data_IF_480414315226
#
_entry.id   IF_480414315226
#
_cell.length_a   1.000
_cell.length_b   1.000
_cell.length_c   1.000
_cell.angle_alpha   90.00
_cell.angle_beta   90.00
_cell.angle_gamma   90.00
#
_symmetry.space_group_name_H-M   'P 1'
#
loop_
_entity.id
_entity.type
_entity.pdbx_description
1 polymer ?
#
# COMPACT_ATOMS: atom_id res chain seq x y z
N UNK A 1 -38.38 -53.26 -11.88
CA UNK A 1 -38.96 -52.07 -11.43
C UNK A 1 -38.77 -51.42 -12.26
N UNK A 2 -39.84 -50.47 -13.21
CA UNK A 2 -39.89 -49.38 -13.77
C UNK A 2 -38.77 -47.86 -13.57
N UNK A 3 -38.12 -47.78 -14.37
CA UNK A 3 -37.69 -46.94 -15.15
C UNK A 3 -38.31 -45.29 -14.15
N UNK A 4 -36.79 -44.44 -15.10
CA UNK A 4 -36.53 -42.88 -15.24
C UNK A 4 -36.69 -42.22 -14.60
N UNK A 5 -36.03 -41.53 -14.84
CA UNK A 5 -35.65 -40.22 -15.22
C UNK A 5 -34.05 -39.95 -15.51
N UNK A 6 -33.60 -40.01 -16.72
CA UNK A 6 -32.48 -38.91 -17.28
C UNK A 6 -32.75 -37.81 -17.50
N UNK A 7 -31.68 -36.95 -17.09
CA UNK A 7 -31.38 -35.61 -16.80
C UNK A 7 -30.07 -34.68 -16.57
N UNK A 8 -29.34 -34.57 -17.46
CA UNK A 8 -28.09 -33.93 -17.22
C UNK A 8 -26.57 -34.48 -16.67
N UNK A 9 -26.15 -35.38 -17.52
CA UNK A 9 -24.99 -35.14 -17.96
C UNK A 9 -25.42 -34.05 -19.13
N UNK A 10 -23.73 -33.63 -19.00
CA UNK A 10 -23.45 -32.47 -20.39
C UNK A 10 -23.46 -30.91 -20.33
N UNK A 11 -23.62 -30.30 -19.42
CA UNK A 11 -23.49 -28.71 -19.38
C UNK A 11 -23.36 -28.48 -17.98
N UNK A 12 -21.86 -27.85 -17.26
CA UNK A 12 -21.07 -27.37 -17.99
C UNK A 12 -19.37 -27.30 -17.27
N UNK A 13 -18.67 -28.78 -18.39
CA UNK A 13 -17.78 -28.37 -18.89
C UNK A 13 -17.80 -27.25 -19.67
N UNK A 14 -17.52 -26.42 -20.01
CA UNK A 14 -18.47 -25.54 -20.87
C UNK A 14 -18.55 -24.20 -20.26
N UNK A 15 -18.31 -23.61 -18.99
CA UNK A 15 -17.76 -22.50 -18.51
C UNK A 15 -16.43 -21.84 -18.18
N UNK A 16 -15.50 -22.85 -19.05
CA UNK A 16 -14.04 -22.49 -19.52
C UNK A 16 -13.95 -21.90 -20.85
N UNK A 17 -15.20 -21.82 -21.50
CA UNK A 17 -15.26 -20.79 -22.54
C UNK A 17 -16.94 -19.51 -22.51
N UNK A 18 -16.24 -18.43 -21.96
CA UNK A 18 -17.69 -17.47 -22.56
C UNK A 18 -17.47 -16.60 -21.21
N UNK A 19 -16.63 -15.77 -20.92
CA UNK A 19 -16.06 -14.72 -21.62
C UNK A 19 -15.20 -14.26 -21.93
N UNK A 20 -15.07 -15.21 -23.22
CA UNK A 20 -14.56 -14.69 -24.72
C UNK A 20 -15.06 -13.41 -25.22
N UNK A 21 -15.32 -12.17 -24.72
CA UNK A 21 -15.63 -11.04 -25.88
C UNK A 21 -14.02 -11.75 -26.76
N UNK A 22 -14.05 -12.28 -27.83
CA UNK A 22 -13.08 -12.86 -28.79
C UNK A 22 -13.50 -10.87 -29.54
N UNK A 23 -11.76 -10.55 -29.28
CA UNK A 23 -11.52 -9.75 -30.17
C UNK A 23 -10.06 -10.77 -31.17
N UNK A 24 -10.12 -11.15 -32.04
CA UNK A 24 -9.66 -11.71 -32.69
C UNK A 24 -8.73 -10.35 -33.29
N UNK A 25 -7.60 -10.03 -32.90
CA UNK A 25 -6.20 -9.06 -33.33
C UNK A 25 -5.30 -9.71 -33.32
N UNK A 26 -4.97 -10.65 -33.75
CA UNK A 26 -3.49 -10.69 -33.91
C UNK A 26 -2.67 -11.12 -33.03
N UNK A 27 -2.52 -12.24 -32.97
CA UNK A 27 -0.97 -13.27 -32.39
C UNK A 27 -0.11 -12.32 -31.10
N UNK A 28 -0.84 -12.12 -30.23
CA UNK A 28 0.12 -11.48 -29.14
C UNK A 28 -0.34 -12.08 -27.82
N UNK A 29 0.02 -12.53 -27.55
CA UNK A 29 -0.01 -13.33 -25.82
C UNK A 29 0.46 -12.39 -25.10
N UNK A 30 -0.27 -11.57 -24.25
CA UNK A 30 -0.22 -10.25 -23.41
C UNK A 30 -0.25 -11.28 -22.16
N UNK A 31 0.99 -11.90 -22.31
CA UNK A 31 1.38 -12.15 -20.53
C UNK A 31 1.10 -10.97 -20.26
N UNK A 32 0.12 -10.30 -19.17
CA UNK A 32 -0.10 -9.76 -18.33
C UNK A 32 0.91 -10.54 -17.10
N UNK A 33 1.98 -10.29 -16.91
CA UNK A 33 2.52 -10.49 -15.69
C UNK A 33 1.80 -10.21 -14.46
N UNK A 34 0.95 -10.86 -13.94
CA UNK A 34 0.62 -10.65 -12.59
C UNK A 34 1.90 -10.71 -11.66
N UNK A 35 2.56 -9.48 -11.04
CA UNK A 35 3.79 -9.28 -10.45
C UNK A 35 3.54 -10.78 -9.76
N UNK A 36 3.99 -11.11 -9.78
CA UNK A 36 4.32 -12.35 -8.90
C UNK A 36 4.91 -11.69 -7.32
N UNK A 37 3.50 -11.59 -6.34
CA UNK A 37 3.65 -10.83 -5.35
C UNK A 37 4.97 -10.96 -4.85
N UNK A 38 5.81 -9.98 -4.74
CA UNK A 38 7.67 -10.75 -4.45
C UNK A 38 7.28 -10.79 -2.71
N UNK A 39 7.83 -12.24 -2.23
CA UNK A 39 7.77 -12.19 -0.95
C UNK A 39 8.24 -11.16 0.26
N UNK A 40 7.24 -10.28 0.69
CA UNK A 40 7.83 -9.37 1.66
C UNK A 40 8.06 -10.12 2.82
N UNK A 41 9.02 -9.25 3.64
CA UNK A 41 9.26 -9.93 5.04
C UNK A 41 8.54 -9.34 6.00
N UNK A 42 8.15 -9.50 7.00
CA UNK A 42 7.33 -9.17 8.44
C UNK A 42 7.97 -8.00 8.54
N UNK A 43 9.12 -7.35 8.82
CA UNK A 43 9.76 -6.51 8.84
C UNK A 43 9.56 -5.25 7.63
N UNK A 44 9.42 -5.43 6.29
CA UNK A 44 9.17 -4.90 4.99
C UNK A 44 7.58 -4.31 4.86
N UNK A 45 6.78 -5.29 5.36
CA UNK A 45 5.28 -4.92 5.48
C UNK A 45 4.91 -4.56 6.46
N UNK A 46 5.56 -4.52 7.75
CA UNK A 46 4.93 -4.27 9.10
C UNK A 46 5.66 -2.77 9.54
N UNK A 47 6.84 -2.54 9.03
CA UNK A 47 7.86 -1.41 9.42
C UNK A 47 7.86 -0.36 7.84
N UNK A 48 8.85 -1.18 7.10
CA UNK A 48 9.40 0.00 6.28
C UNK A 48 8.09 0.11 5.35
N UNK A 49 7.21 -0.53 4.70
CA UNK A 49 6.32 0.06 4.16
C UNK A 49 5.22 1.13 4.89
N UNK A 50 5.00 0.99 6.22
CA UNK A 50 4.23 1.76 7.20
C UNK A 50 4.67 2.71 7.37
N UNK A 51 6.47 3.10 7.42
CA UNK A 51 7.17 3.73 7.56
C UNK A 51 7.23 4.99 6.21
N UNK A 52 7.23 4.49 5.28
CA UNK A 52 7.20 5.27 4.47
C UNK A 52 5.99 5.93 3.60
N UNK A 53 5.07 5.23 4.21
CA UNK A 53 3.46 5.83 4.02
C UNK A 53 3.26 6.98 5.24
N UNK A 54 3.92 6.89 6.42
CA UNK A 54 4.18 8.08 7.29
C UNK A 54 4.50 8.94 7.11
N UNK A 55 5.71 8.70 6.13
CA UNK A 55 6.77 9.90 5.63
C UNK A 55 5.71 10.69 4.10
N UNK A 56 5.37 9.92 3.57
CA UNK A 56 4.54 10.63 2.41
C UNK A 56 3.00 11.34 3.41
N UNK A 57 2.83 10.78 4.28
CA UNK A 57 1.44 11.63 4.79
C UNK A 57 1.63 12.88 5.49
N UNK A 58 3.05 13.05 6.01
CA UNK A 58 3.53 14.22 6.41
C UNK A 58 3.85 15.11 5.50
N UNK A 59 4.28 14.91 4.28
CA UNK A 59 4.50 15.69 3.31
C UNK A 59 2.88 16.43 2.25
N UNK A 60 2.01 15.51 2.92
CA UNK A 60 1.01 15.75 2.56
C UNK A 60 -0.32 16.39 3.23
N UNK A 61 0.36 16.24 4.81
CA UNK A 61 -0.39 17.00 6.09
C UNK A 61 0.76 18.30 6.42
N UNK A 62 1.46 18.48 5.30
CA UNK A 62 2.90 19.39 6.03
C UNK A 62 2.35 20.57 6.87
N UNK A 63 1.23 21.41 6.05
CA UNK A 63 0.42 22.62 6.83
C UNK A 63 0.25 22.07 8.28
N UNK A 64 -0.43 21.42 8.52
CA UNK A 64 -0.75 21.08 9.99
C UNK A 64 0.83 20.41 10.69
N UNK A 65 1.55 19.79 9.92
CA UNK A 65 2.72 19.65 10.70
C UNK A 65 3.88 21.21 10.85
N UNK A 66 3.48 22.03 9.90
CA UNK A 66 3.82 23.57 10.52
C UNK A 66 3.16 24.07 11.27
N UNK A 67 1.72 24.35 11.39
CA UNK A 67 0.95 24.65 12.91
C UNK A 67 1.33 24.05 14.26
N UNK A 68 1.49 22.31 14.08
CA UNK A 68 1.58 22.23 15.39
C UNK A 68 3.58 22.34 15.72
N UNK A 69 4.35 22.57 15.13
CA UNK A 69 5.63 22.77 14.69
C UNK A 69 5.97 24.30 15.65
N UNK A 70 5.17 24.94 14.85
CA UNK A 70 4.69 26.89 15.50
C UNK A 70 4.54 26.22 16.52
N UNK A 71 3.32 25.93 17.27
CA UNK A 71 3.01 25.64 18.36
C UNK A 71 3.88 25.11 19.66
N UNK A 72 4.60 24.15 19.28
CA UNK A 72 5.96 23.57 19.81
C UNK A 72 6.57 25.04 19.98
N UNK A 73 7.59 25.38 19.20
CA UNK A 73 8.26 26.47 19.41
C UNK A 73 8.01 27.65 20.42
N UNK A 74 6.52 27.93 20.31
CA UNK A 74 5.96 29.19 20.96
C UNK A 74 5.87 28.88 22.30
N UNK A 75 5.42 27.21 23.01
CA UNK A 75 4.76 27.08 24.12
C UNK A 75 5.90 26.07 24.56
N UNK A 76 6.85 25.64 23.64
CA UNK A 76 8.23 24.57 24.51
C UNK A 76 7.59 23.61 25.89
N UNK A 77 8.06 24.09 26.72
CA UNK A 77 7.74 22.52 27.61
C UNK A 77 6.16 22.14 28.03
N UNK A 78 5.19 23.30 27.73
CA UNK A 78 3.96 22.94 28.03
C UNK A 78 2.77 22.58 26.50
N UNK A 79 4.09 22.35 25.51
CA UNK A 79 3.27 22.31 24.75
C UNK A 79 2.15 20.71 24.60
N UNK A 80 2.43 19.47 25.61
CA UNK A 80 1.28 18.59 25.57
C UNK A 80 -0.14 19.70 26.52
N UNK A 81 -0.20 20.53 26.58
CA UNK A 81 -1.49 20.94 27.45
C UNK A 81 -1.67 22.18 26.42
N UNK A 82 -0.95 23.19 25.79
CA UNK A 82 -1.65 24.12 25.15
C UNK A 82 -1.74 23.74 23.67
N UNK A 83 -1.11 22.54 22.73
CA UNK A 83 -1.19 22.20 21.43
C UNK A 83 -1.78 21.11 20.77
N UNK A 84 -2.87 21.04 22.21
CA UNK A 84 -3.91 19.44 21.88
C UNK A 84 -4.78 19.58 20.48
N UNK A 85 -5.10 21.02 20.04
CA UNK A 85 -6.13 21.12 19.27
C UNK A 85 -4.94 20.98 17.66
N UNK A 86 -3.87 21.82 18.00
CA UNK A 86 -2.83 21.31 16.13
C UNK A 86 -2.95 19.67 16.33
N UNK A 87 -2.64 19.56 17.67
CA UNK A 87 -2.00 18.18 17.66
C UNK A 87 -3.00 16.63 16.67
N UNK A 88 -4.36 17.00 17.54
CA UNK A 88 -5.12 16.27 17.02
C UNK A 88 -5.74 16.77 15.78
N UNK A 89 -5.91 17.98 15.38
CA UNK A 89 -5.63 18.07 13.97
C UNK A 89 -4.89 17.31 13.29
N UNK A 90 -3.57 17.52 12.74
CA UNK A 90 -2.36 16.56 12.49
C UNK A 90 -2.66 15.19 12.99
N UNK A 91 -2.95 14.79 13.84
CA UNK A 91 -3.90 13.35 14.08
C UNK A 91 -4.77 12.74 13.28
N UNK A 92 -5.81 13.84 13.05
CA UNK A 92 -7.00 13.79 12.46
C UNK A 92 -5.99 13.28 10.85
N UNK A 93 -5.52 14.54 10.16
CA UNK A 93 -5.52 14.20 8.68
C UNK A 93 -4.23 13.10 8.32
N UNK A 94 -3.34 12.60 9.18
CA UNK A 94 -2.61 11.70 9.37
C UNK A 94 -3.74 10.07 9.43
N UNK A 95 -4.18 10.19 10.15
CA UNK A 95 -5.37 8.67 10.15
C UNK A 95 -6.49 8.78 8.93
N UNK A 96 -6.43 9.46 8.29
CA UNK A 96 -7.25 9.38 6.94
C UNK A 96 -6.14 8.43 6.21
N UNK A 97 -5.00 8.91 6.12
CA UNK A 97 -4.36 8.62 4.81
C UNK A 97 -3.98 7.19 5.52
N UNK A 98 -3.84 6.71 6.81
CA UNK A 98 -3.56 5.35 7.14
C UNK A 98 -4.82 4.28 6.85
N UNK A 99 -5.95 4.85 7.07
CA UNK A 99 -7.01 4.55 6.66
C UNK A 99 -7.24 3.77 5.29
N UNK A 100 -6.64 4.42 4.63
CA UNK A 100 -7.21 4.02 3.04
C UNK A 100 -5.79 3.04 2.39
N UNK A 101 -6.11 1.88 1.86
CA UNK A 101 -5.94 0.91 1.83
C UNK A 101 -5.55 1.27 0.06
N UNK A 102 -5.72 2.04 -0.97
CA UNK A 102 -5.53 2.50 -1.70
C UNK A 102 -3.91 2.91 -1.51
N UNK A 103 -3.77 3.96 -0.84
CA UNK A 103 -2.63 4.51 -0.44
C UNK A 103 -1.38 3.60 0.15
N UNK A 104 -2.13 2.50 0.85
CA UNK A 104 -1.07 1.58 0.94
C UNK A 104 -0.49 0.83 0.29
N UNK A 105 -1.27 0.35 -0.79
CA UNK A 105 -1.02 -0.65 -1.92
C UNK A 105 0.10 0.15 -2.62
N UNK A 106 -0.17 1.52 -3.36
CA UNK A 106 0.93 2.01 -3.83
C UNK A 106 1.97 2.30 -3.49
N UNK A 107 2.38 2.68 -1.88
CA UNK A 107 3.23 2.81 -1.40
C UNK A 107 3.92 1.34 -1.05
N UNK A 108 2.79 0.25 -1.42
CA UNK A 108 3.98 -1.12 -1.65
C UNK A 108 3.89 -1.07 -2.72
N UNK A 109 3.42 -1.18 -3.82
CA UNK A 109 4.14 -0.59 -5.04
C UNK A 109 5.71 0.20 -5.26
N UNK A 110 5.76 1.20 -4.89
CA UNK A 110 6.77 1.77 -4.74
C UNK A 110 8.07 1.37 -3.93
N UNK A 111 7.79 0.47 -2.82
CA UNK A 111 8.95 -0.39 -2.42
C UNK A 111 9.13 -1.68 -3.28
N UNK A 112 8.29 -2.23 -3.36
CA UNK A 112 8.36 -3.01 -4.28
C UNK A 112 10.01 -2.93 -5.59
N UNK A 113 9.13 -1.94 -6.52
CA UNK A 113 9.89 -1.13 -7.38
C UNK A 113 11.16 -0.99 -6.84
N UNK A 114 11.61 0.02 -5.71
CA UNK A 114 12.85 -0.03 -5.35
C UNK A 114 13.44 -1.40 -4.97
N UNK A 115 12.64 -2.10 -4.49
CA UNK A 115 13.63 -3.41 -3.96
C UNK A 115 14.43 -3.96 -4.90
N UNK A 116 13.40 -3.87 -6.24
CA UNK A 116 13.68 -4.59 -7.72
C UNK A 116 14.98 -3.57 -8.24
N UNK A 117 14.76 -2.89 -8.31
CA UNK A 117 16.17 -1.68 -8.74
C UNK A 117 17.28 -1.87 -7.77
N UNK A 118 17.27 -1.91 -6.32
CA UNK A 118 18.23 -2.25 -5.60
C UNK A 118 19.04 -3.86 -5.86
N UNK A 119 18.13 -4.33 -6.29
CA UNK A 119 18.56 -5.57 -6.89
C UNK A 119 19.54 -5.50 -8.20
N UNK A 120 18.93 -4.96 -9.32
CA UNK A 120 19.15 -4.80 -10.26
C UNK A 120 20.56 -4.03 -10.31
N UNK A 121 20.35 -2.73 -9.10
CA UNK A 121 21.46 -2.04 -9.68
C UNK A 121 22.77 -2.12 -8.23
N UNK A 122 22.43 -2.72 -7.25
CA UNK A 122 23.08 -2.70 -6.30
C UNK A 122 23.09 -0.99 -5.31
N UNK A 123 22.57 -0.11 -5.98
CA UNK A 123 22.29 1.45 -5.16
C UNK A 123 21.28 1.33 -4.98
N UNK A 124 21.27 1.51 -3.12
CA UNK A 124 20.21 1.94 -2.46
C UNK A 124 19.45 3.28 -2.84
N UNK A 125 17.74 3.21 -3.55
CA UNK A 125 17.49 4.22 -2.90
C UNK A 125 17.70 5.17 -1.44
N UNK A 126 17.98 6.09 -1.95
CA UNK A 126 18.22 7.07 -0.86
C UNK A 126 17.26 6.86 0.35
N UNK A 127 17.51 7.07 1.83
CA UNK A 127 16.37 7.02 2.85
C UNK A 127 16.53 5.81 3.58
N UNK A 128 17.07 4.03 3.66
CA UNK A 128 17.31 3.80 5.09
C UNK A 128 17.94 3.85 6.15
N UNK A 129 18.54 5.42 6.15
CA UNK A 129 19.02 6.13 6.89
C UNK A 129 17.88 6.77 8.10
N UNK A 130 16.90 6.03 8.31
CA UNK A 130 16.51 6.26 9.93
C UNK A 130 16.13 5.04 10.33
N UNK A 131 17.59 3.99 10.76
CA UNK A 131 17.00 3.39 12.12
C UNK A 131 15.85 3.65 13.01
N UNK A 132 15.02 2.82 12.76
CA UNK A 132 14.13 2.51 13.62
C UNK A 132 14.72 2.89 15.13
N UNK A 133 13.97 3.84 15.48
CA UNK A 133 14.24 4.19 17.15
C UNK A 133 13.79 2.94 17.66
N UNK A 134 15.05 2.23 18.31
CA UNK A 134 15.22 1.35 18.82
C UNK A 134 14.48 1.75 20.39
N UNK A 135 13.58 1.35 20.29
CA UNK A 135 12.29 1.71 21.82
C UNK A 135 13.60 1.13 22.72
N UNK A 136 14.08 1.88 23.61
CA UNK A 136 14.49 1.99 24.77
C UNK A 136 13.10 2.10 26.02
#
# INVERSE_FOLDING_TARGET
MLRNNLGSLDVVRSVVTLVCTVVCVTDVFYWVGVPEEPFLRHVETDVLIPKMMREKAKELCAEKVTAFNHCCKETGFLMVFKCREQNAALKECLTVHYRDSAFFEECKQEYIKEKLEFQRTGVAAKNRSQKLPTSM
#
